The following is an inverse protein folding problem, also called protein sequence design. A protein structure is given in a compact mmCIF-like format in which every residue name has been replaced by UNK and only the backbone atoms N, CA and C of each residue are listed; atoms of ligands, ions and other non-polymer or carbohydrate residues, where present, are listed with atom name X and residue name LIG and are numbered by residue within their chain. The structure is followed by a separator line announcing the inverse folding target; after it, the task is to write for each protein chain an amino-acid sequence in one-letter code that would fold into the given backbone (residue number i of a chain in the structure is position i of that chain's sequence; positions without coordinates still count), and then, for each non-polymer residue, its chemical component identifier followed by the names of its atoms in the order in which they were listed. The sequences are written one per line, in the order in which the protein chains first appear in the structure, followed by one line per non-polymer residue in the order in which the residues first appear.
data_IF_370349256241
#
_entry.id   IF_370349256241
#
_cell.length_a   1.000
_cell.length_b   1.000
_cell.length_c   1.000
_cell.angle_alpha   90.00
_cell.angle_beta   90.00
_cell.angle_gamma   90.00
#
_symmetry.space_group_name_H-M   'P 1'
#
loop_
_entity.id
_entity.type
_entity.pdbx_description
1 polymer ?
#
# COMPACT_ATOMS: atom_id res chain seq x y z
N UNK A 1 -14.43 3.87 5.79
CA UNK A 1 -14.22 4.04 4.43
C UNK A 1 -13.65 2.96 3.57
N UNK A 2 -13.85 3.46 2.14
CA UNK A 2 -13.31 2.10 1.12
C UNK A 2 -12.55 2.23 0.27
N UNK A 3 -11.59 2.16 -0.02
CA UNK A 3 -10.13 2.96 -1.60
C UNK A 3 -10.74 1.72 -2.26
N UNK A 4 -11.10 1.91 -3.44
CA UNK A 4 -10.98 0.32 -4.70
C UNK A 4 -9.81 0.45 -5.34
N UNK A 5 -9.21 -0.29 -5.87
CA UNK A 5 -7.86 -0.35 -7.18
C UNK A 5 -8.23 -1.85 -7.25
N UNK A 6 -8.42 -1.52 -8.96
CA UNK A 6 -8.17 -2.35 -10.17
C UNK A 6 -6.76 -3.27 -10.52
N UNK A 7 -7.01 -4.08 -10.02
CA UNK A 7 -5.78 -4.90 -10.72
C UNK A 7 -5.84 -6.37 -10.90
N UNK A 8 -5.06 -6.31 -12.16
CA UNK A 8 -5.80 -7.69 -13.13
C UNK A 8 -7.48 -7.94 -13.25
N UNK A 9 -8.14 -6.97 -13.75
CA UNK A 9 -9.60 -6.67 -13.72
C UNK A 9 -10.18 -7.56 -12.53
N UNK A 10 -9.59 -7.52 -11.47
CA UNK A 10 -10.22 -7.62 -10.12
C UNK A 10 -10.28 -6.51 -9.46
N UNK A 11 -11.31 -6.64 -8.56
CA UNK A 11 -11.32 -5.02 -8.02
C UNK A 11 -11.10 -5.58 -6.21
N UNK A 12 -10.30 -4.84 -5.43
CA UNK A 12 -9.56 -5.36 -4.52
C UNK A 12 -10.10 -3.95 -3.41
N UNK A 13 -10.77 -3.91 -2.06
CA UNK A 13 -11.10 -3.10 -1.72
C UNK A 13 -10.73 -2.75 0.07
N UNK A 14 -10.12 -1.85 -0.09
CA UNK A 14 -8.68 -1.17 1.39
C UNK A 14 -9.89 -0.73 2.12
N UNK A 15 -10.10 -1.15 3.27
CA UNK A 15 -10.72 -0.42 4.13
C UNK A 15 -10.09 0.03 5.15
N UNK A 16 -10.14 1.93 5.28
CA UNK A 16 -9.43 2.43 5.51
C UNK A 16 -10.30 3.82 6.64
N UNK A 17 -9.67 4.50 7.75
CA UNK A 17 -10.40 5.49 8.53
C UNK A 17 -10.49 6.79 7.61
N UNK A 18 -9.48 7.07 6.96
CA UNK A 18 -9.96 8.13 6.17
C UNK A 18 -9.29 8.40 4.87
N UNK A 19 -9.66 9.07 3.87
CA UNK A 19 -9.25 9.55 2.47
C UNK A 19 -8.58 10.73 2.85
N UNK A 20 -7.47 11.13 2.51
CA UNK A 20 -6.72 12.29 2.85
C UNK A 20 -6.99 13.05 1.84
N UNK A 21 -6.78 12.58 0.41
CA UNK A 21 -6.70 12.64 -1.14
C UNK A 21 -5.29 12.62 -1.78
N UNK A 22 -5.36 13.25 -2.99
CA UNK A 22 -3.93 12.86 -3.75
C UNK A 22 -2.65 14.09 -3.05
N UNK A 23 -1.69 13.71 -3.08
CA UNK A 23 -0.32 13.97 -2.59
C UNK A 23 0.22 13.75 -4.13
N UNK A 24 1.46 15.05 -4.31
CA UNK A 24 2.47 14.34 -4.92
C UNK A 24 3.54 14.76 -4.09
N UNK A 25 4.42 13.79 -4.16
CA UNK A 25 5.37 13.31 -3.19
C UNK A 25 6.67 13.29 -3.44
N UNK A 26 7.99 12.90 -2.84
CA UNK A 26 9.09 11.90 -3.62
C UNK A 26 9.09 10.55 -2.72
N UNK A 27 9.22 9.65 -3.29
CA UNK A 27 9.61 7.95 -3.01
C UNK A 27 10.63 7.92 -2.53
N UNK A 28 11.01 7.94 -1.59
CA UNK A 28 11.99 7.50 -0.85
C UNK A 28 12.25 5.69 -0.57
N UNK A 29 13.37 5.35 -1.53
CA UNK A 29 13.55 3.99 -0.79
C UNK A 29 13.61 3.34 0.76
N UNK A 30 13.03 2.36 1.51
CA UNK A 30 13.41 1.83 2.73
C UNK A 30 14.70 1.21 2.81
N UNK A 31 15.66 1.37 2.10
CA UNK A 31 17.17 0.70 1.91
C UNK A 31 16.71 -1.21 2.67
N UNK A 32 17.35 -1.93 3.18
CA UNK A 32 17.79 -2.73 3.58
C UNK A 32 16.30 -3.42 4.37
N UNK A 33 15.85 -2.19 4.77
CA UNK A 33 14.24 -2.40 5.96
C UNK A 33 13.09 -3.06 4.96
N UNK A 34 13.14 -2.93 3.74
CA UNK A 34 12.37 -3.00 2.42
C UNK A 34 12.53 -4.48 1.79
N UNK A 35 13.26 -4.91 2.28
CA UNK A 35 12.97 -6.81 2.17
C UNK A 35 12.36 -7.53 2.79
N UNK A 36 12.42 -7.27 3.72
CA UNK A 36 11.68 -7.97 5.48
C UNK A 36 10.39 -7.26 5.47
N UNK A 37 9.55 -6.30 5.11
CA UNK A 37 8.37 -5.50 4.85
C UNK A 37 7.95 -5.80 3.41
N UNK A 38 6.82 -7.11 3.89
CA UNK A 38 6.51 -7.49 2.16
C UNK A 38 4.85 -5.94 2.75
N UNK A 39 4.18 -5.91 1.61
CA UNK A 39 3.29 -5.33 1.41
C UNK A 39 3.60 -3.49 1.00
N UNK A 40 5.02 -3.57 1.30
CA UNK A 40 5.50 -1.99 1.43
C UNK A 40 6.61 -2.03 -0.09
N UNK A 41 6.40 -0.72 -0.38
CA UNK A 41 7.08 -0.54 -1.74
C UNK A 41 7.92 1.12 -1.26
N UNK A 42 8.22 1.55 -0.31
CA UNK A 42 8.66 2.38 -0.32
C UNK A 42 8.46 3.69 1.25
N UNK A 43 8.45 4.70 1.78
CA UNK A 43 8.04 5.95 2.50
C UNK A 43 8.21 7.32 1.76
N UNK A 44 7.50 8.13 2.42
CA UNK A 44 7.76 9.20 2.21
C UNK A 44 7.63 10.56 3.16
N UNK A 45 8.14 11.54 3.30
CA UNK A 45 8.12 12.35 4.06
C UNK A 45 7.05 13.67 3.60
N UNK A 46 6.00 14.05 4.48
CA UNK A 46 5.12 14.71 4.07
C UNK A 46 5.44 16.16 4.51
N UNK A 47 4.92 17.32 3.81
CA UNK A 47 4.91 18.51 4.22
C UNK A 47 5.34 18.84 5.63
N UNK A 48 4.31 18.38 6.59
CA UNK A 48 4.29 18.90 8.46
C UNK A 48 5.38 17.82 8.99
N UNK A 49 6.30 17.15 8.08
CA UNK A 49 7.49 16.43 8.63
C UNK A 49 6.83 14.91 8.71
N UNK A 50 5.54 14.51 9.14
CA UNK A 50 5.17 13.13 9.38
C UNK A 50 5.55 11.79 8.05
N UNK A 51 5.99 10.81 8.44
CA UNK A 51 6.25 9.48 7.59
C UNK A 51 5.32 9.34 6.78
N UNK A 52 4.80 9.40 5.86
CA UNK A 52 3.60 7.72 4.80
C UNK A 52 4.47 6.65 4.34
N UNK A 53 3.74 5.88 4.43
CA UNK A 53 4.18 4.67 4.08
C UNK A 53 3.86 4.27 2.51
N UNK A 54 4.21 3.94 1.51
CA UNK A 54 3.95 3.53 0.44
C UNK A 54 3.56 1.84 0.28
N UNK A 55 2.32 1.41 0.22
CA UNK A 55 1.82 0.42 0.17
C UNK A 55 2.14 -0.20 -1.54
N UNK A 56 2.70 -1.75 -1.18
CA UNK A 56 2.98 -2.25 -2.34
C UNK A 56 1.14 -3.25 -2.80
N UNK A 57 0.77 -2.47 -3.55
CA UNK A 57 -0.78 -3.01 -3.81
C UNK A 57 -0.82 -4.27 -4.55
N UNK A 58 0.21 -4.47 -5.32
CA UNK A 58 -0.03 -6.12 -6.11
C UNK A 58 0.52 -6.70 -5.44
N UNK A 59 1.71 -6.99 -4.21
CA UNK A 59 2.35 -7.36 -2.98
C UNK A 59 1.02 -8.33 -2.15
N UNK A 60 -0.04 -7.12 -2.09
CA UNK A 60 -0.66 -7.33 -0.79
C UNK A 60 -2.12 -8.31 -1.54
N UNK A 61 -2.18 -7.93 -2.78
CA UNK A 61 -3.11 -8.52 -4.03
C UNK A 61 -3.11 -10.06 -4.02
N UNK A 62 -1.43 -10.31 -4.16
CA UNK A 62 -1.22 -12.01 -3.62
C UNK A 62 -1.38 -12.47 -2.75
N UNK A 63 -1.11 -11.68 -1.72
CA UNK A 63 -0.76 -12.66 -0.26
C UNK A 63 -2.71 -12.44 0.04
N UNK A 64 -3.83 -12.23 -0.81
CA UNK A 64 -5.12 -11.88 0.07
C UNK A 64 -5.53 -13.51 -0.92
N UNK A 65 -4.77 -13.31 -2.36
CA UNK A 65 -5.29 -14.87 -3.17
C UNK A 65 -4.99 -15.93 -2.48
N UNK A 66 -3.58 -15.35 -2.03
CA UNK A 66 -3.07 -17.31 -1.22
C UNK A 66 -4.00 -17.26 0.04
N UNK A 67 -4.43 -16.82 0.95
CA UNK A 67 -5.04 -16.49 1.92
C UNK A 67 -6.40 -16.99 1.86
N UNK A 68 -7.18 -16.63 0.83
CA UNK A 68 -8.78 -16.98 0.31
C UNK A 68 -9.00 -18.19 -0.31
N UNK A 69 -7.61 -18.99 -0.62
CA UNK A 69 -7.91 -20.04 -1.15
C UNK A 69 -7.91 -21.19 0.25
N UNK A 70 -7.80 -20.74 1.37
CA UNK A 70 -7.47 -21.99 2.23
C UNK A 70 -9.01 -21.25 3.46
N UNK A 71 -9.84 -20.93 2.65
CA UNK A 71 -11.47 -20.79 3.46
C UNK A 71 -12.55 -21.18 2.99
#
# INVERSE_FOLDING_TARGET
QVVIAEINNQYIGFVVDNVIGQHQTVIKSLGKISQDLEGLSGATIMGNGSIALILDIFGIYKQALQKGELA
#
